data_IF_229485459875
#
_entry.id   IF_229485459875
#
_cell.length_a   1.000
_cell.length_b   1.000
_cell.length_c   1.000
_cell.angle_alpha   90.00
_cell.angle_beta   90.00
_cell.angle_gamma   90.00
#
_symmetry.space_group_name_H-M   'P 1'
#
loop_
_entity.id
_entity.type
_entity.pdbx_description
1 polymer ?
#
# COMPACT_ATOMS: atom_id res chain seq x y z
N UNK A 1 -27.77 -39.12 17.74
CA UNK A 1 -27.29 -38.19 18.25
C UNK A 1 -25.86 -37.47 18.02
N UNK A 2 -26.31 -36.31 16.97
CA UNK A 2 -25.38 -35.70 16.35
C UNK A 2 -24.37 -34.84 17.19
N UNK A 3 -23.14 -35.41 17.08
CA UNK A 3 -22.19 -34.96 17.99
C UNK A 3 -22.05 -33.02 17.96
N UNK A 4 -22.01 -32.28 18.51
CA UNK A 4 -22.19 -30.51 18.14
C UNK A 4 -20.68 -30.40 17.61
N UNK A 5 -20.94 -29.27 16.63
CA UNK A 5 -19.77 -29.13 15.78
C UNK A 5 -18.69 -28.67 16.50
N UNK A 6 -17.35 -28.97 16.38
CA UNK A 6 -16.08 -29.00 16.90
C UNK A 6 -15.83 -27.39 16.94
N UNK A 7 -15.88 -26.80 17.49
CA UNK A 7 -15.63 -25.17 17.52
C UNK A 7 -13.59 -25.02 18.25
N UNK A 8 -13.16 -24.06 17.25
CA UNK A 8 -11.92 -23.31 17.51
C UNK A 8 -11.91 -23.59 19.24
N UNK A 9 -12.61 -23.06 19.83
CA UNK A 9 -12.61 -22.70 21.18
C UNK A 9 -12.49 -23.85 21.98
N UNK A 10 -13.00 -25.16 21.85
CA UNK A 10 -13.70 -26.41 22.00
C UNK A 10 -12.27 -27.59 21.18
N UNK A 11 -11.41 -26.96 20.55
CA UNK A 11 -10.85 -28.13 19.62
C UNK A 11 -9.32 -28.87 20.68
N UNK A 12 -9.79 -29.80 20.33
CA UNK A 12 -8.30 -30.87 21.45
C UNK A 12 -7.25 -31.72 20.65
N UNK A 13 -6.29 -31.90 21.19
CA UNK A 13 -5.36 -32.97 20.34
C UNK A 13 -6.34 -34.24 20.21
N UNK A 14 -7.09 -34.44 21.31
CA UNK A 14 -8.07 -36.12 21.17
C UNK A 14 -8.95 -35.54 19.68
N UNK A 15 -9.50 -34.82 19.14
CA UNK A 15 -10.13 -34.25 18.65
C UNK A 15 -9.17 -34.55 16.99
N UNK A 16 -8.21 -34.18 17.13
CA UNK A 16 -7.26 -34.31 16.23
C UNK A 16 -6.89 -35.45 15.58
N UNK A 17 -6.59 -36.59 16.99
CA UNK A 17 -6.39 -37.98 16.68
C UNK A 17 -7.35 -38.78 16.13
N UNK A 18 -8.71 -38.49 16.83
CA UNK A 18 -10.04 -39.19 16.37
C UNK A 18 -10.18 -39.13 14.79
N UNK A 19 -9.91 -37.71 14.44
CA UNK A 19 -9.65 -37.53 13.20
C UNK A 19 -8.90 -37.91 11.69
N UNK A 20 -8.24 -39.02 12.64
CA UNK A 20 -6.93 -39.15 12.21
C UNK A 20 -6.34 -38.30 11.27
N UNK A 21 -5.94 -37.08 11.64
CA UNK A 21 -5.05 -36.14 11.06
C UNK A 21 -3.87 -36.62 10.29
N UNK A 22 -3.17 -37.68 10.77
CA UNK A 22 -2.08 -38.31 10.16
C UNK A 22 -2.74 -39.06 8.24
N UNK A 23 -3.59 -39.04 8.25
CA UNK A 23 -4.25 -39.67 6.40
C UNK A 23 -4.42 -38.19 6.08
N UNK A 24 -4.33 -36.98 6.60
CA UNK A 24 -4.60 -35.78 5.70
C UNK A 24 -3.90 -34.83 5.68
N UNK A 25 -2.24 -34.97 6.35
CA UNK A 25 -1.06 -34.43 6.60
C UNK A 25 -0.60 -33.64 5.09
N UNK A 26 -1.00 -34.13 4.17
CA UNK A 26 -0.61 -33.34 2.62
C UNK A 26 -1.63 -32.02 2.44
N UNK A 27 -2.92 -32.43 2.95
CA UNK A 27 -3.95 -31.79 2.70
C UNK A 27 -3.97 -30.59 3.72
N UNK A 28 -3.45 -31.10 4.91
CA UNK A 28 -3.22 -29.75 6.43
C UNK A 28 -2.34 -29.15 5.86
N UNK A 29 -1.18 -29.42 5.13
CA UNK A 29 0.37 -28.82 4.74
C UNK A 29 -0.03 -28.17 3.81
N UNK A 30 -0.91 -27.80 2.80
CA UNK A 30 -1.80 -27.18 1.73
C UNK A 30 -1.92 -26.05 2.17
N UNK A 31 -3.42 -26.19 2.87
CA UNK A 31 -4.04 -25.18 3.86
C UNK A 31 -2.87 -24.37 4.75
N UNK A 32 -1.82 -24.72 5.52
CA UNK A 32 -1.55 -23.75 6.40
C UNK A 32 -0.11 -23.29 5.54
N UNK A 33 0.46 -23.73 4.38
CA UNK A 33 0.94 -23.29 3.27
C UNK A 33 0.14 -21.75 2.41
N UNK A 34 -1.23 -21.79 2.40
CA UNK A 34 -1.91 -20.84 2.07
C UNK A 34 -2.26 -19.82 2.77
N UNK A 35 -2.52 -20.26 4.43
CA UNK A 35 -2.85 -19.30 5.07
C UNK A 35 -1.54 -18.46 5.69
N UNK A 36 -0.30 -19.50 5.36
CA UNK A 36 0.63 -17.97 5.79
C UNK A 36 1.17 -17.46 4.63
N UNK A 37 1.09 -17.65 3.26
CA UNK A 37 1.43 -16.88 2.69
C UNK A 37 0.17 -15.94 2.33
N UNK A 38 -0.73 -15.91 2.62
CA UNK A 38 -1.86 -15.21 2.68
C UNK A 38 -1.60 -14.09 3.61
N UNK A 39 -1.22 -14.69 4.54
CA UNK A 39 -0.49 -14.03 6.11
C UNK A 39 0.62 -12.91 5.60
N UNK A 40 1.73 -13.28 5.29
CA UNK A 40 2.74 -12.71 4.72
C UNK A 40 2.51 -11.54 3.81
N UNK A 41 1.37 -11.85 2.67
CA UNK A 41 0.81 -10.84 1.73
C UNK A 41 0.17 -9.94 2.91
N UNK A 42 -0.56 -9.68 3.81
CA UNK A 42 -1.48 -9.13 4.41
C UNK A 42 -0.22 -8.17 5.49
N UNK A 43 0.64 -8.94 6.18
CA UNK A 43 1.56 -8.15 6.41
C UNK A 43 2.07 -6.91 5.90
N UNK A 44 2.23 -7.53 4.38
CA UNK A 44 3.29 -6.46 3.81
C UNK A 44 2.12 -5.42 3.49
N UNK A 45 1.18 -5.53 2.99
CA UNK A 45 -0.06 -4.56 2.86
C UNK A 45 -0.23 -3.76 4.60
N UNK A 46 0.03 -4.42 5.24
CA UNK A 46 -0.43 -3.40 6.16
C UNK A 46 1.27 -2.58 6.88
N UNK A 47 2.28 -2.75 6.60
CA UNK A 47 3.46 -2.36 6.65
C UNK A 47 3.15 -1.50 5.51
N UNK A 48 2.84 -1.19 4.34
CA UNK A 48 2.29 -0.05 3.07
C UNK A 48 1.21 0.95 3.99
N UNK A 49 0.23 0.99 4.60
CA UNK A 49 -1.01 1.25 5.09
C UNK A 49 0.00 2.00 6.04
N UNK A 50 0.48 1.69 7.19
CA UNK A 50 1.23 2.17 7.96
C UNK A 50 2.27 3.39 7.97
N UNK A 51 2.83 2.80 6.92
CA UNK A 51 4.01 3.98 6.28
C UNK A 51 3.50 4.92 5.35
N UNK A 52 2.36 5.03 5.04
CA UNK A 52 1.60 6.29 4.11
C UNK A 52 0.70 6.89 4.90
N UNK A 53 0.14 6.33 6.42
CA UNK A 53 -0.29 7.43 7.52
C UNK A 53 0.52 8.02 8.06
N UNK A 54 2.29 7.94 8.10
CA UNK A 54 2.95 8.80 8.82
C UNK A 54 3.70 10.00 7.42
N UNK A 55 3.57 9.21 5.99
CA UNK A 55 4.02 9.76 5.23
C UNK A 55 3.66 11.34 4.84
N UNK A 56 4.36 12.25 5.14
CA UNK A 56 3.69 13.74 4.56
C UNK A 56 4.71 14.32 3.51
N UNK A 57 3.68 15.14 2.88
CA UNK A 57 5.01 15.96 2.04
C UNK A 57 5.71 17.09 2.79
N UNK A 58 6.90 17.38 2.02
CA UNK A 58 7.81 18.79 2.51
C UNK A 58 7.71 19.75 1.69
N UNK A 59 6.97 20.65 2.33
CA UNK A 59 6.55 22.59 1.60
C UNK A 59 7.03 23.15 2.25
N UNK A 60 7.50 23.87 1.10
CA UNK A 60 8.51 25.01 1.29
C UNK A 60 7.63 26.73 1.39
N UNK A 61 7.89 27.83 1.74
CA UNK A 61 7.45 29.13 1.24
C UNK A 61 7.74 29.02 -0.36
N UNK A 62 7.18 29.76 -1.08
CA UNK A 62 7.98 30.08 -2.30
C UNK A 62 8.24 31.41 -2.45
N UNK A 63 9.51 31.76 -2.38
CA UNK A 63 10.84 32.99 -2.08
C UNK A 63 10.21 33.17 -0.67
N UNK A 64 10.39 34.62 -0.44
CA UNK A 64 9.70 35.66 0.64
C UNK A 64 8.72 35.84 0.68
N UNK A 65 7.52 35.11 0.03
CA UNK A 65 6.06 35.46 -0.10
C UNK A 65 5.35 34.06 1.62
N UNK A 66 4.82 35.18 2.44
CA UNK A 66 4.41 34.28 3.46
C UNK A 66 2.78 33.51 3.15
N UNK A 67 2.64 33.36 1.96
CA UNK A 67 1.13 33.01 1.11
C UNK A 67 0.81 32.25 0.27
N UNK A 68 2.39 31.94 -0.25
CA UNK A 68 2.60 30.80 -1.39
C UNK A 68 3.81 30.07 -1.00
N UNK A 69 3.06 28.72 -1.09
CA UNK A 69 3.80 27.57 -1.22
C UNK A 69 4.27 26.09 -2.07
N UNK A 70 5.26 25.56 -2.01
CA UNK A 70 5.41 24.44 -2.94
C UNK A 70 6.01 23.04 -2.00
N UNK A 71 5.76 22.13 -2.90
CA UNK A 71 6.26 20.67 -2.63
C UNK A 71 7.91 20.42 -3.18
N UNK A 72 8.63 20.25 -1.91
CA UNK A 72 9.83 20.15 -2.18
C UNK A 72 9.97 18.72 -1.70
N UNK A 73 11.89 18.58 -1.82
CA UNK A 73 12.42 17.31 -1.38
C UNK A 73 11.00 15.83 -1.78
N UNK A 74 11.11 15.86 -2.74
CA UNK A 74 10.04 14.90 -3.62
C UNK A 74 10.70 13.51 -3.63
N UNK A 75 12.08 13.27 -3.64
CA UNK A 75 12.75 12.09 -4.30
C UNK A 75 12.68 10.80 -3.38
N UNK A 76 12.68 11.34 -1.60
CA UNK A 76 12.81 10.27 -0.91
C UNK A 76 11.38 10.01 -1.05
N UNK A 77 10.31 10.37 -1.22
CA UNK A 77 8.81 10.54 -1.06
C UNK A 77 8.39 9.25 -2.80
N UNK A 78 9.19 9.82 -3.55
CA UNK A 78 8.83 9.27 -5.23
C UNK A 78 9.83 7.58 -4.50
N UNK A 79 10.81 7.70 -3.85
CA UNK A 79 11.71 6.49 -4.11
C UNK A 79 10.93 5.30 -2.72
N UNK A 80 10.02 5.96 -1.81
CA UNK A 80 9.26 4.91 -1.29
C UNK A 80 7.84 4.72 -2.00
N UNK A 81 7.33 5.32 -2.96
CA UNK A 81 6.06 5.03 -3.69
C UNK A 81 6.76 4.37 -4.85
N UNK A 82 7.67 4.41 -5.48
CA UNK A 82 8.44 2.80 -6.03
C UNK A 82 8.64 1.94 -5.59
N UNK A 83 9.29 1.66 -4.42
CA UNK A 83 9.18 0.54 -3.27
C UNK A 83 8.32 -0.09 -3.49
N UNK A 84 6.85 0.30 -2.55
CA UNK A 84 5.88 -0.04 -2.24
C UNK A 84 4.73 -0.16 -3.77
N UNK A 85 5.34 0.43 -4.60
CA UNK A 85 4.19 0.10 -6.03
C UNK A 85 5.22 -1.88 -6.50
N UNK A 86 6.34 -1.86 -6.45
CA UNK A 86 7.18 -3.10 -6.54
C UNK A 86 6.57 -3.96 -5.93
N UNK A 87 6.73 -3.72 -4.61
CA UNK A 87 5.69 -4.48 -3.05
C UNK A 87 4.42 -5.32 -3.79
N UNK A 88 3.54 -3.94 -3.76
CA UNK A 88 2.26 -4.41 -4.06
C UNK A 88 2.44 -5.42 -5.32
N UNK A 89 3.14 -5.06 -6.27
CA UNK A 89 3.20 -5.93 -7.43
C UNK A 89 3.88 -7.39 -7.23
N UNK A 90 4.67 -7.44 -6.07
CA UNK A 90 5.39 -9.22 -5.50
C UNK A 90 4.36 -9.95 -5.24
N UNK A 91 3.24 -8.81 -4.51
CA UNK A 91 2.25 -9.71 -3.76
C UNK A 91 1.05 -10.18 -4.58
N UNK A 92 1.08 -8.79 -6.03
CA UNK A 92 -0.18 -9.74 -7.23
C UNK A 92 -0.11 -10.80 -7.50
N UNK A 93 1.57 -10.96 -7.97
CA UNK A 93 1.92 -12.36 -8.41
C UNK A 93 2.21 -13.26 -7.80
N UNK A 94 1.69 -13.57 -6.58
CA UNK A 94 1.75 -14.45 -4.96
C UNK A 94 1.06 -15.64 -5.99
N UNK A 95 1.21 -16.70 -5.76
CA UNK A 95 0.33 -17.80 -5.93
C UNK A 95 -1.00 -18.08 -4.87
N UNK A 96 -0.31 -17.02 -3.55
CA UNK A 96 -1.34 -17.26 -2.74
C UNK A 96 -2.52 -15.53 -1.96
N UNK A 97 -2.42 -15.40 -3.45
CA UNK A 97 -3.24 -13.91 -3.18
C UNK A 97 -4.87 -13.86 -3.77
N UNK A 98 -4.84 -15.30 -4.08
CA UNK A 98 -6.16 -15.27 -4.58
C UNK A 98 -7.32 -14.98 -4.25
N UNK A 99 -7.32 -15.76 -2.90
CA UNK A 99 -8.88 -14.84 -1.87
C UNK A 99 -8.41 -13.05 -1.57
N UNK A 100 -7.45 -12.30 -1.26
CA UNK A 100 -7.24 -11.03 -0.66
C UNK A 100 -6.97 -10.14 -1.72
N UNK A 101 -6.87 -11.26 -3.34
CA UNK A 101 -6.92 -10.13 -4.32
C UNK A 101 -6.86 -8.89 -4.15
N UNK A 102 -8.89 -9.01 -3.91
CA UNK A 102 -9.25 -7.39 -4.08
C UNK A 102 -8.66 -5.70 -3.57
N UNK A 103 -8.11 -6.36 -2.15
CA UNK A 103 -7.50 -5.75 -0.88
C UNK A 103 -5.98 -5.71 -1.49
N UNK A 104 -5.27 -6.34 -2.51
CA UNK A 104 -4.12 -5.98 -3.69
C UNK A 104 -4.22 -5.23 -4.04
N UNK A 105 -5.08 -5.33 -5.17
CA UNK A 105 -5.55 -4.51 -6.27
C UNK A 105 -5.64 -3.11 -5.71
N UNK A 106 -6.85 -2.97 -4.67
CA UNK A 106 -7.22 -1.44 -4.02
C UNK A 106 -6.00 -1.01 -3.61
N UNK A 107 -4.82 -1.83 -3.20
CA UNK A 107 -3.88 -0.94 -2.84
C UNK A 107 -2.65 -0.31 -3.44
N UNK A 108 -2.43 -1.51 -4.63
CA UNK A 108 -2.35 -1.31 -6.72
C UNK A 108 -3.10 0.14 -7.12
N UNK A 109 -4.20 0.41 -6.64
CA UNK A 109 -5.21 1.16 -6.73
C UNK A 109 -4.85 2.73 -6.50
N UNK A 110 -4.23 2.97 -5.43
CA UNK A 110 -3.94 4.15 -3.99
C UNK A 110 -2.81 4.32 -4.52
N UNK A 111 -2.09 3.55 -4.74
CA UNK A 111 -0.36 3.96 -5.20
C UNK A 111 -0.12 4.33 -5.96
N UNK A 112 -1.10 3.82 -7.42
CA UNK A 112 -1.01 4.58 -8.73
C UNK A 112 -1.60 5.92 -8.83
N UNK A 113 -2.52 6.04 -8.45
CA UNK A 113 -3.38 7.62 -8.18
C UNK A 113 -2.11 8.65 -7.47
N UNK A 114 -1.78 8.01 -5.98
CA UNK A 114 -0.54 8.97 -5.55
C UNK A 114 0.06 9.35 -6.54
N UNK A 115 1.13 8.44 -7.27
CA UNK A 115 2.13 8.48 -8.32
C UNK A 115 1.63 9.53 -9.90
N UNK A 116 0.54 9.09 -9.89
CA UNK A 116 -0.01 10.21 -11.29
C UNK A 116 -0.43 11.74 -10.82
N UNK A 117 -1.14 11.70 -9.30
CA UNK A 117 -1.65 12.92 -8.92
C UNK A 117 0.07 14.10 -8.10
N UNK A 118 0.60 13.39 -8.03
CA UNK A 118 2.36 13.73 -7.69
C UNK A 118 3.20 14.37 -8.97
N UNK A 119 3.24 13.10 -10.01
CA UNK A 119 3.47 13.58 -11.65
C UNK A 119 2.64 15.02 -12.00
N UNK A 120 1.39 15.14 -11.74
CA UNK A 120 1.02 16.16 -12.40
C UNK A 120 1.01 17.22 -11.72
N UNK A 121 0.89 17.55 -10.27
CA UNK A 121 0.93 18.15 -9.25
C UNK A 121 2.80 18.98 -9.40
N UNK A 122 3.58 18.28 -9.79
CA UNK A 122 4.73 18.57 -10.14
C UNK A 122 5.03 19.36 -11.31
N UNK A 123 4.37 19.07 -13.00
CA UNK A 123 4.19 20.04 -13.52
C UNK A 123 3.58 20.73 -13.83
N UNK A 124 2.12 21.20 -13.07
CA UNK A 124 1.36 22.14 -12.45
C UNK A 124 2.25 23.10 -11.81
N UNK A 125 3.08 22.99 -10.46
CA UNK A 125 3.62 23.39 -9.83
C UNK A 125 4.97 24.17 -10.74
N UNK A 126 5.33 23.63 -11.75
CA UNK A 126 6.47 24.03 -12.28
C UNK A 126 6.32 25.44 -13.35
N UNK A 127 5.17 24.84 -13.85
CA UNK A 127 4.57 26.01 -14.92
C UNK A 127 3.87 27.07 -14.36
N UNK A 128 3.29 26.91 -13.32
CA UNK A 128 2.83 27.96 -11.81
C UNK A 128 4.09 28.87 -11.74
N UNK A 129 4.89 28.70 -11.37
CA UNK A 129 6.50 29.17 -11.43
C UNK A 129 7.33 29.80 -12.28
N UNK A 130 6.49 29.41 -13.25
CA UNK A 130 7.61 30.02 -14.47
C UNK A 130 6.60 31.13 -14.77
N UNK A 131 4.65 31.02 -14.91
CA UNK A 131 4.14 32.40 -15.18
C UNK A 131 4.21 33.10 -14.05
N UNK A 132 3.98 32.83 -13.04
CA UNK A 132 4.29 33.45 -11.64
C UNK A 132 5.47 34.69 -12.14
N UNK A 133 7.00 34.61 -12.22
CA UNK A 133 7.80 35.25 -12.77
C UNK A 133 7.72 35.94 -14.27
N UNK A 134 6.80 35.72 -15.13
CA UNK A 134 5.95 36.42 -16.30
C UNK A 134 4.98 37.20 -15.87
N UNK A 135 4.42 37.41 -15.03
CA UNK A 135 2.88 38.13 -14.57
C UNK A 135 3.69 39.06 -13.51
N UNK A 136 5.00 38.35 -12.75
CA UNK A 136 5.57 40.05 -11.66
C UNK A 136 6.41 40.40 -12.25
N UNK A 137 6.55 40.53 -13.44
CA UNK A 137 7.57 41.39 -14.16
C UNK A 137 6.93 42.94 -14.39
N UNK A 138 7.53 43.63 -14.10
CA UNK A 138 7.09 45.34 -13.61
C UNK A 138 7.10 45.74 -14.98
N UNK A 139 7.02 45.20 -16.31
CA UNK A 139 6.59 45.83 -17.52
C UNK A 139 5.19 45.17 -17.92
N UNK A 140 4.70 44.18 -17.39
CA UNK A 140 3.30 43.69 -17.43
C UNK A 140 2.64 44.33 -16.38
N UNK A 141 3.10 45.01 -14.91
CA UNK A 141 2.03 45.39 -13.96
C UNK A 141 1.66 47.39 -14.37
N UNK A 142 2.18 47.49 -15.65
CA UNK A 142 1.76 48.35 -15.85
C UNK A 142 0.24 48.92 -16.63
#
# INVERSE_FOLDING_TARGET
MEEPPVTLASFTLDDLLAARIENHIERVSEIAAQASGEADILKNIEEIRVAWETTNFTIKNYRDTKDRFYITEIEDLTTLLEDHQMRVQGCMGSRHVARIRADVEAWERKLGTVSDVIDEWLVFQKSWMYLENIFNAEDIIK
#
